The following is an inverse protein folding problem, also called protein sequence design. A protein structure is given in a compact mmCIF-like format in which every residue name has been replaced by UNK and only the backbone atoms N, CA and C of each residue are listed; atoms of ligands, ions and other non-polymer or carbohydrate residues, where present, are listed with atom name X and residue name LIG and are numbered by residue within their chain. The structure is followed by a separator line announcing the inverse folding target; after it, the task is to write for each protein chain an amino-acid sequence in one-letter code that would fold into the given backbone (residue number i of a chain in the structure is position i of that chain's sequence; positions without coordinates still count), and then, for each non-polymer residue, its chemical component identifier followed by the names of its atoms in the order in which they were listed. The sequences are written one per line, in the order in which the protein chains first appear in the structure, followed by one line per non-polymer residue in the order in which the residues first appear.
data_IF_049646801223
#
_entry.id   IF_049646801223
#
_cell.length_a   1.000
_cell.length_b   1.000
_cell.length_c   1.000
_cell.angle_alpha   90.00
_cell.angle_beta   90.00
_cell.angle_gamma   90.00
#
_symmetry.space_group_name_H-M   'P 1'
#
loop_
_entity.id
_entity.type
_entity.pdbx_description
1 polymer ?
#
# COMPACT_ATOMS: atom_id res chain seq x y z
N UNK A 1 -11.43 -18.37 -29.64
CA UNK A 1 -11.87 -16.80 -29.87
C UNK A 1 -12.93 -15.93 -29.53
N UNK A 2 -13.15 -16.37 -28.82
CA UNK A 2 -15.00 -16.00 -28.60
C UNK A 2 -15.44 -14.63 -29.02
N UNK A 3 -16.65 -14.78 -29.74
CA UNK A 3 -17.01 -13.41 -30.36
C UNK A 3 -17.90 -12.76 -29.11
N UNK A 4 -18.04 -11.37 -29.59
CA UNK A 4 -18.53 -9.84 -28.38
C UNK A 4 -19.75 -10.62 -27.57
N UNK A 5 -20.20 -11.53 -28.09
CA UNK A 5 -21.63 -11.65 -27.66
C UNK A 5 -21.65 -13.36 -27.06
N UNK A 6 -20.47 -13.73 -26.44
CA UNK A 6 -19.91 -15.32 -25.91
C UNK A 6 -20.75 -14.68 -24.37
N UNK A 7 -21.41 -15.14 -24.02
CA UNK A 7 -22.04 -14.89 -22.49
C UNK A 7 -21.00 -15.34 -21.51
N UNK A 8 -20.72 -14.45 -20.96
CA UNK A 8 -19.35 -14.70 -19.81
C UNK A 8 -19.78 -15.50 -18.94
N UNK A 9 -19.27 -16.76 -19.06
CA UNK A 9 -19.45 -17.77 -18.14
C UNK A 9 -19.31 -17.80 -16.94
N UNK A 10 -20.12 -17.19 -15.90
CA UNK A 10 -20.19 -16.79 -14.61
C UNK A 10 -19.33 -18.05 -13.85
N UNK A 11 -20.08 -19.20 -14.20
CA UNK A 11 -19.37 -20.91 -14.03
C UNK A 11 -17.79 -20.79 -13.85
N UNK A 12 -17.17 -20.63 -14.86
CA UNK A 12 -15.93 -20.71 -15.19
C UNK A 12 -15.09 -19.91 -14.31
N UNK A 13 -15.38 -19.01 -13.62
CA UNK A 13 -15.03 -18.04 -12.46
C UNK A 13 -15.47 -18.63 -11.06
N UNK A 14 -15.90 -19.55 -10.32
CA UNK A 14 -16.52 -20.40 -9.65
C UNK A 14 -15.15 -21.20 -8.85
N UNK A 15 -13.88 -20.56 -9.16
CA UNK A 15 -12.44 -20.63 -7.94
C UNK A 15 -12.98 -20.67 -6.76
N UNK A 16 -13.01 -21.64 -5.90
CA UNK A 16 -13.41 -21.35 -4.25
C UNK A 16 -12.94 -19.41 -4.21
N UNK A 17 -13.50 -19.07 -3.09
CA UNK A 17 -13.64 -17.69 -2.83
C UNK A 17 -12.68 -17.75 -1.49
N UNK A 18 -11.44 -16.95 -1.58
CA UNK A 18 -10.40 -16.67 -0.71
C UNK A 18 -11.05 -16.82 0.79
N UNK A 19 -10.48 -17.49 1.58
CA UNK A 19 -10.48 -17.72 2.94
C UNK A 19 -10.99 -16.15 3.63
N UNK A 20 -10.52 -15.17 3.46
CA UNK A 20 -10.88 -13.78 3.58
C UNK A 20 -12.11 -13.50 3.03
N UNK A 21 -12.53 -13.48 2.12
CA UNK A 21 -13.60 -12.96 0.86
C UNK A 21 -14.86 -13.82 1.67
N UNK A 22 -14.58 -15.14 2.31
CA UNK A 22 -15.81 -16.04 2.56
C UNK A 22 -16.40 -15.51 4.10
N UNK A 23 -15.06 -15.24 4.88
CA UNK A 23 -16.04 -14.77 6.40
C UNK A 23 -16.18 -13.26 6.27
N UNK A 24 -15.49 -12.30 4.81
CA UNK A 24 -15.85 -10.98 5.05
C UNK A 24 -17.53 -11.60 4.70
N UNK A 25 -18.19 -12.19 3.79
CA UNK A 25 -19.32 -12.25 2.87
C UNK A 25 -20.30 -13.03 4.37
N UNK A 26 -19.71 -13.78 4.73
CA UNK A 26 -21.08 -14.12 6.22
C UNK A 26 -20.83 -13.30 6.93
N UNK A 27 -19.89 -12.08 7.50
CA UNK A 27 -20.16 -11.55 8.76
C UNK A 27 -21.14 -10.46 8.42
N UNK A 28 -20.67 -10.18 7.09
CA UNK A 28 -21.43 -8.79 6.28
C UNK A 28 -21.73 -8.89 4.69
N UNK A 29 -22.92 -9.81 4.09
CA UNK A 29 -22.55 -9.94 3.04
C UNK A 29 -23.02 -8.77 2.39
N UNK A 30 -22.96 -7.67 2.61
CA UNK A 30 -23.78 -6.63 1.95
C UNK A 30 -24.86 -6.43 1.64
N UNK A 31 -24.83 -5.05 0.64
CA UNK A 31 -26.24 -5.31 -0.10
C UNK A 31 -26.05 -5.46 -1.50
N UNK A 32 -26.81 -6.37 -2.53
CA UNK A 32 -26.53 -7.01 -3.41
C UNK A 32 -26.07 -5.64 -4.51
N UNK A 33 -25.48 -5.61 -5.45
CA UNK A 33 -24.94 -4.75 -6.59
C UNK A 33 -25.10 -5.75 -7.72
N UNK A 34 -26.51 -5.14 -8.62
CA UNK A 34 -26.69 -5.75 -9.54
C UNK A 34 -25.51 -5.53 -11.12
N UNK A 35 -25.52 -6.63 -12.10
CA UNK A 35 -24.69 -5.91 -13.22
C UNK A 35 -25.52 -4.57 -12.99
N UNK A 36 -24.29 -3.64 -13.50
CA UNK A 36 -24.77 -2.09 -14.45
C UNK A 36 -25.34 -3.00 -15.90
N UNK A 37 -26.69 -1.82 -15.78
CA UNK A 37 -27.56 -1.88 -17.04
C UNK A 37 -27.82 -0.46 -17.41
N UNK A 38 -27.68 -0.53 -18.88
CA UNK A 38 -27.65 0.62 -19.61
C UNK A 38 -26.31 2.03 -19.50
N UNK A 39 -26.95 2.77 -20.09
CA UNK A 39 -26.03 3.87 -19.73
C UNK A 39 -25.87 4.70 -18.05
N UNK A 40 -24.77 4.93 -17.53
CA UNK A 40 -24.39 5.67 -15.83
C UNK A 40 -23.75 6.61 -16.33
N UNK A 41 -23.69 7.73 -15.76
CA UNK A 41 -22.62 8.69 -15.76
C UNK A 41 -22.46 8.91 -14.03
N UNK A 42 -21.13 9.27 -14.51
CA UNK A 42 -20.47 9.57 -12.89
C UNK A 42 -19.37 10.48 -13.02
N UNK A 43 -19.04 11.22 -12.08
CA UNK A 43 -17.61 12.24 -11.84
C UNK A 43 -16.32 11.34 -11.93
N UNK A 44 -16.33 10.31 -11.57
CA UNK A 44 -15.29 9.08 -11.74
C UNK A 44 -15.98 7.11 -11.57
N UNK A 45 -15.52 7.31 -12.67
CA UNK A 45 -15.21 5.97 -12.99
C UNK A 45 -13.78 4.98 -12.29
N UNK A 46 -13.77 4.15 -12.33
CA UNK A 46 -12.74 3.68 -11.64
C UNK A 46 -13.44 1.70 -11.57
N UNK A 47 -12.06 1.39 -12.91
CA UNK A 47 -12.55 -0.36 -12.89
C UNK A 47 -11.59 -1.16 -12.36
N UNK A 48 -12.09 -1.67 -11.92
CA UNK A 48 -11.88 -2.95 -10.91
C UNK A 48 -11.68 -3.02 -9.34
N UNK A 49 -12.32 -3.82 -8.73
CA UNK A 49 -12.74 -3.50 -7.21
C UNK A 49 -11.69 -4.34 -6.26
N UNK A 50 -10.35 -4.11 -6.77
CA UNK A 50 -9.44 -4.77 -5.86
C UNK A 50 -8.82 -3.46 -4.68
N UNK A 51 -7.31 -3.65 -4.73
CA UNK A 51 -6.95 -2.66 -3.11
C UNK A 51 -6.85 -1.36 -3.62
N UNK A 52 -6.04 -1.08 -5.09
CA UNK A 52 -6.13 0.39 -5.50
C UNK A 52 -7.44 0.96 -5.74
N UNK A 53 -8.05 0.63 -6.62
CA UNK A 53 -9.32 0.79 -6.85
C UNK A 53 -10.69 0.77 -5.06
N UNK A 54 -10.54 0.11 -4.71
CA UNK A 54 -11.37 0.70 -3.25
C UNK A 54 -10.53 1.53 -2.56
N UNK A 55 -9.12 1.63 -2.54
CA UNK A 55 -8.50 2.95 -1.51
C UNK A 55 -8.60 4.36 -2.65
N UNK A 56 -8.93 4.00 -3.74
CA UNK A 56 -9.28 5.40 -4.65
C UNK A 56 -10.40 5.93 -3.76
N UNK A 57 -11.23 5.22 -4.19
CA UNK A 57 -12.93 5.35 -4.23
C UNK A 57 -12.89 6.02 -3.04
N UNK A 58 -12.19 4.89 -1.64
CA UNK A 58 -12.30 5.61 -0.07
C UNK A 58 -11.53 7.18 -0.27
N UNK A 59 -10.64 7.08 -1.02
CA UNK A 59 -9.94 8.31 -0.53
C UNK A 59 -10.38 9.77 -1.24
N UNK A 60 -11.28 9.65 -2.70
CA UNK A 60 -11.44 10.47 -2.99
C UNK A 60 -13.13 11.03 -2.33
N UNK A 61 -13.96 10.09 -2.16
CA UNK A 61 -14.64 10.55 -1.04
C UNK A 61 -14.60 10.96 0.26
N UNK A 62 -13.18 10.57 0.77
CA UNK A 62 -12.77 11.24 2.01
C UNK A 62 -12.27 12.69 2.44
N UNK A 63 -12.00 13.27 0.60
CA UNK A 63 -11.40 14.09 0.25
C UNK A 63 -12.88 15.50 -0.54
N UNK A 64 -13.93 14.67 -1.10
CA UNK A 64 -14.86 15.34 -2.10
C UNK A 64 -16.13 14.60 -2.00
N UNK A 65 -16.91 14.22 -0.35
CA UNK A 65 -17.93 13.83 -0.25
C UNK A 65 -18.99 13.51 -1.13
N UNK A 66 -19.58 14.74 -2.03
CA UNK A 66 -20.17 14.86 -2.96
C UNK A 66 -19.57 14.12 -3.88
N UNK A 67 -18.47 13.96 -4.69
CA UNK A 67 -18.22 12.94 -5.86
C UNK A 67 -19.60 11.88 -6.23
N UNK A 68 -19.56 11.68 -7.20
CA UNK A 68 -20.61 10.72 -7.45
C UNK A 68 -19.19 9.49 -8.52
N UNK A 69 -18.79 8.43 -7.45
CA UNK A 69 -17.94 7.36 -8.00
C UNK A 69 -18.36 6.06 -8.09
N UNK A 70 -18.46 5.75 -9.07
CA UNK A 70 -18.78 4.50 -9.88
C UNK A 70 -17.50 3.64 -9.57
N UNK A 71 -17.89 2.31 -8.90
CA UNK A 71 -16.36 1.38 -8.83
C UNK A 71 -17.10 0.32 -9.77
N UNK A 72 -16.49 -0.25 -11.15
CA UNK A 72 -16.78 -1.32 -11.53
C UNK A 72 -16.02 -2.33 -11.85
N UNK A 73 -16.60 -3.51 -11.05
CA UNK A 73 -15.65 -4.69 -11.03
C UNK A 73 -16.95 -5.67 -11.75
N UNK A 74 -15.85 -7.04 -12.13
CA UNK A 74 -16.79 -7.94 -12.87
C UNK A 74 -17.04 -9.33 -12.07
N UNK A 75 -16.76 -9.39 -11.07
CA UNK A 75 -17.44 -10.64 -10.15
C UNK A 75 -17.67 -9.21 -8.65
N UNK A 76 -16.53 -9.75 -7.67
CA UNK A 76 -17.14 -8.94 -6.49
C UNK A 76 -15.41 -8.01 -6.27
N UNK A 77 -16.13 -7.09 -5.58
CA UNK A 77 -14.56 -6.73 -4.71
C UNK A 77 -14.13 -7.40 -3.96
N UNK A 78 -12.57 -7.16 -4.22
CA UNK A 78 -11.88 -8.12 -3.21
C UNK A 78 -12.09 -9.50 -3.70
N UNK A 79 -13.09 -9.96 -5.00
CA UNK A 79 -12.76 -11.18 -5.95
C UNK A 79 -11.66 -11.89 -6.62
N UNK A 80 -11.08 -10.45 -6.97
CA UNK A 80 -9.52 -11.13 -7.61
C UNK A 80 -8.49 -11.12 -6.38
N UNK A 81 -7.40 -10.60 -7.07
CA UNK A 81 -6.15 -11.33 -6.09
C UNK A 81 -5.70 -10.13 -5.05
N UNK A 82 -6.25 -9.36 -5.26
CA UNK A 82 -6.74 -8.50 -3.40
C UNK A 82 -6.99 -9.28 -2.52
N UNK A 83 -8.15 -10.09 -2.70
CA UNK A 83 -8.68 -10.76 -1.54
C UNK A 83 -7.96 -11.85 -1.30
N UNK A 84 -6.83 -12.84 -2.40
CA UNK A 84 -6.22 -14.05 -2.28
C UNK A 84 -4.72 -13.74 -2.04
N UNK A 85 -4.85 -12.75 -0.74
CA UNK A 85 -2.98 -12.68 -0.51
C UNK A 85 -2.94 -13.24 0.97
N UNK A 86 -2.02 -13.63 1.72
CA UNK A 86 -1.47 -14.35 2.63
C UNK A 86 -1.19 -13.77 4.16
N UNK A 87 -2.59 -12.53 4.23
CA UNK A 87 -2.68 -11.44 5.02
C UNK A 87 -1.34 -10.87 6.06
N UNK A 88 -0.28 -10.44 4.79
CA UNK A 88 0.85 -9.77 5.03
C UNK A 88 0.62 -8.42 4.59
N UNK A 89 0.99 -7.46 5.36
CA UNK A 89 1.79 -6.07 4.93
C UNK A 89 2.98 -5.44 4.98
N UNK A 90 4.05 -5.44 4.08
CA UNK A 90 5.29 -4.99 4.69
C UNK A 90 5.30 -3.97 3.84
N UNK A 91 6.59 -3.01 4.24
CA UNK A 91 7.34 -2.00 3.41
C UNK A 91 8.52 -2.17 2.74
N UNK A 92 9.17 -1.81 2.32
CA UNK A 92 10.12 -2.00 1.38
C UNK A 92 11.60 -1.89 1.85
N UNK A 93 11.44 -1.60 3.12
CA UNK A 93 12.88 -1.82 3.83
C UNK A 93 13.43 -3.22 3.88
N UNK A 94 13.01 -4.53 3.61
CA UNK A 94 13.73 -5.62 2.99
C UNK A 94 14.42 -5.31 1.90
N UNK A 95 14.18 -4.32 0.76
CA UNK A 95 14.49 -4.28 -0.83
C UNK A 95 15.40 -3.25 -0.69
N UNK A 96 15.68 -2.58 0.59
CA UNK A 96 17.09 -1.17 0.87
C UNK A 96 18.12 -1.29 -0.19
N UNK A 97 18.91 -2.54 -0.53
CA UNK A 97 19.78 -3.09 -1.01
C UNK A 97 19.73 -2.42 -2.49
N UNK A 98 18.51 -2.97 -3.05
CA UNK A 98 18.16 -2.61 -4.57
C UNK A 98 17.35 -1.13 -4.63
N UNK A 99 16.43 -0.68 -3.89
CA UNK A 99 16.35 0.87 -3.61
C UNK A 99 17.72 1.90 -3.92
N UNK A 100 18.90 1.30 -3.20
CA UNK A 100 19.87 1.95 -3.10
C UNK A 100 20.27 2.06 -4.69
N UNK A 101 20.26 1.04 -5.35
CA UNK A 101 21.42 0.83 -6.78
C UNK A 101 20.14 1.84 -7.34
N UNK A 102 18.78 1.42 -7.61
CA UNK A 102 17.53 2.33 -8.48
C UNK A 102 17.40 3.96 -8.53
N UNK A 103 17.78 4.12 -6.92
CA UNK A 103 17.66 5.59 -6.09
C UNK A 103 18.36 6.08 -5.71
N UNK A 104 19.61 5.60 -5.45
CA UNK A 104 20.44 6.39 -4.81
C UNK A 104 19.67 6.41 -3.21
N UNK A 105 21.24 6.71 -1.74
CA UNK A 105 20.39 6.57 -0.43
C UNK A 105 19.27 7.84 -0.16
N UNK A 106 19.26 8.74 -0.82
CA UNK A 106 18.17 10.34 -0.68
C UNK A 106 16.79 8.81 -0.82
N UNK A 107 16.47 8.66 -2.20
CA UNK A 107 15.68 7.72 -2.94
C UNK A 107 15.30 6.88 -2.02
N UNK A 108 16.17 5.58 -1.87
CA UNK A 108 15.84 4.47 -1.18
C UNK A 108 15.35 5.35 0.57
N UNK A 109 16.09 5.79 1.11
CA UNK A 109 15.28 6.62 2.35
C UNK A 109 14.01 6.80 2.33
N UNK A 110 13.33 8.27 0.94
CA UNK A 110 12.29 8.11 0.86
C UNK A 110 11.15 7.12 0.88
N UNK A 111 11.30 6.31 0.08
CA UNK A 111 10.41 4.87 -0.20
C UNK A 111 10.26 3.97 0.69
N UNK A 112 11.35 3.82 1.73
CA UNK A 112 11.11 3.06 3.16
C UNK A 112 10.74 3.96 4.09
N UNK A 113 10.35 5.24 4.15
CA UNK A 113 9.75 6.17 5.07
C UNK A 113 8.29 5.99 4.29
N UNK A 114 7.75 6.53 3.00
CA UNK A 114 7.15 6.50 2.87
C UNK A 114 6.09 4.63 2.83
N UNK A 115 6.46 4.05 2.41
CA UNK A 115 6.43 2.42 2.79
C UNK A 115 6.32 2.02 4.12
N UNK A 116 6.68 2.28 5.33
CA UNK A 116 6.88 2.12 6.37
C UNK A 116 5.50 2.91 7.48
N UNK A 117 5.50 4.33 6.18
CA UNK A 117 4.06 5.49 7.13
C UNK A 117 2.55 4.70 6.40
N UNK A 118 2.76 4.11 5.57
CA UNK A 118 1.62 3.53 4.56
C UNK A 118 1.28 2.16 5.90
N UNK A 119 1.93 1.46 6.16
CA UNK A 119 1.78 0.43 6.98
C UNK A 119 1.08 0.66 8.18
N UNK A 120 1.77 1.62 8.79
CA UNK A 120 1.16 2.13 9.68
C UNK A 120 -0.06 2.81 9.86
N UNK A 121 -0.59 4.00 8.48
CA UNK A 121 -1.57 4.43 8.29
C UNK A 121 -2.68 3.44 8.36
N UNK A 122 -2.45 2.32 7.63
CA UNK A 122 -3.75 0.70 7.71
C UNK A 122 -4.01 0.56 9.10
N UNK A 123 -3.36 0.39 10.11
CA UNK A 123 -3.62 0.37 11.13
C UNK A 123 -4.64 1.55 11.45
N UNK A 124 -3.43 2.39 11.87
CA UNK A 124 -4.46 3.65 12.18
C UNK A 124 -6.17 3.73 11.40
N UNK A 125 -5.86 3.36 10.51
CA UNK A 125 -7.27 3.26 9.66
C UNK A 125 -8.45 2.12 10.14
N UNK A 126 -7.76 1.10 10.55
CA UNK A 126 -8.52 0.07 10.96
C UNK A 126 -8.89 0.41 12.18
N UNK A 127 -8.29 1.09 13.15
CA UNK A 127 -8.74 1.31 14.45
C UNK A 127 -10.00 2.25 14.33
N UNK A 128 -9.90 3.51 13.48
CA UNK A 128 -10.40 4.79 12.93
C UNK A 128 -12.15 4.06 12.58
N UNK A 129 -12.27 3.19 11.91
CA UNK A 129 -13.44 2.93 11.29
C UNK A 129 -14.02 1.59 11.81
N UNK A 130 -13.22 0.80 12.90
CA UNK A 130 -13.51 -0.23 13.68
C UNK A 130 -13.58 -1.26 13.10
N UNK A 131 -12.75 -1.36 11.80
CA UNK A 131 -12.00 -2.83 11.24
C UNK A 131 -11.57 -3.93 11.75
N UNK A 132 -11.86 -5.33 12.52
CA UNK A 132 -10.43 -5.67 12.77
C UNK A 132 -10.43 -6.17 11.84
N UNK A 133 -9.29 -6.45 11.35
CA UNK A 133 -8.45 -6.93 10.26
C UNK A 133 -7.40 -7.36 10.86
N UNK A 134 -7.41 -8.55 12.40
CA UNK A 134 -6.38 -8.68 13.08
C UNK A 134 -5.09 -8.07 13.16
N UNK A 135 -5.07 -6.66 12.42
CA UNK A 135 -3.88 -5.69 12.53
C UNK A 135 -2.92 -5.80 14.13
N UNK A 136 -1.61 -6.61 13.72
CA UNK A 136 -0.70 -6.82 14.61
C UNK A 136 0.67 -6.21 13.86
N UNK A 137 0.87 -4.95 14.67
CA UNK A 137 1.99 -4.35 14.06
C UNK A 137 3.66 -4.90 14.63
N UNK A 138 4.20 -5.61 13.67
CA UNK A 138 5.09 -5.99 14.05
C UNK A 138 7.07 -5.12 13.61
N UNK A 139 7.50 -4.84 14.17
CA UNK A 139 8.89 -4.02 13.98
C UNK A 139 9.66 -4.71 12.69
N UNK A 140 9.98 -4.56 11.81
CA UNK A 140 11.13 -4.89 10.99
C UNK A 140 12.32 -4.59 11.74
N UNK A 141 13.09 -6.10 11.72
CA UNK A 141 14.33 -5.73 12.12
C UNK A 141 15.20 -4.98 11.29
N UNK A 142 14.70 -4.15 10.24
CA UNK A 142 16.24 -2.97 9.50
C UNK A 142 15.47 -1.80 9.98
N UNK A 143 14.21 -1.73 10.43
CA UNK A 143 13.41 -0.32 10.54
C UNK A 143 14.30 0.54 11.64
N UNK A 144 14.94 0.03 12.73
CA UNK A 144 15.55 0.69 14.08
C UNK A 144 16.93 1.09 13.24
N UNK A 145 17.59 0.47 12.16
CA UNK A 145 18.77 1.56 11.29
C UNK A 145 18.31 2.88 11.16
N UNK A 146 17.56 3.17 10.11
CA UNK A 146 17.21 4.62 10.53
C UNK A 146 16.59 5.69 11.37
N UNK A 147 16.31 4.95 12.58
CA UNK A 147 16.37 6.12 13.38
C UNK A 147 17.68 7.09 13.67
N UNK A 148 17.75 8.29 13.76
CA UNK A 148 18.67 8.69 14.12
C UNK A 148 19.33 9.03 15.49
N UNK A 149 20.64 7.74 15.19
CA UNK A 149 21.11 7.59 16.89
C UNK A 149 21.42 8.95 17.59
N UNK A 150 20.62 9.38 18.58
CA UNK A 150 20.71 10.72 19.09
C UNK A 150 22.22 10.27 19.15
N UNK A 151 22.75 11.71 18.87
CA UNK A 151 23.97 12.05 19.01
C UNK A 151 24.22 11.86 20.94
N UNK A 152 24.55 11.41 21.25
CA UNK A 152 25.54 11.09 22.67
C UNK A 152 26.39 12.30 22.31
N UNK A 153 26.12 13.44 22.86
CA UNK A 153 27.05 14.89 23.26
C UNK A 153 27.03 14.12 25.00
N UNK A 154 28.44 13.98 24.31
CA UNK A 154 29.30 13.01 26.01
C UNK A 154 30.64 12.98 25.56
N UNK A 155 31.04 14.63 25.87
CA UNK A 155 32.75 14.19 26.06
C UNK A 155 33.24 12.92 26.57
N UNK A 156 33.79 11.90 26.05
CA UNK A 156 34.41 10.64 26.63
C UNK A 156 34.89 9.81 25.17
N UNK A 157 36.01 9.86 25.43
CA UNK A 157 36.82 9.40 24.01
C UNK A 157 36.89 7.81 23.87
N UNK A 158 36.40 6.70 23.14
CA UNK A 158 36.82 5.82 22.38
C UNK A 158 36.55 5.48 20.99
N UNK A 159 37.45 5.66 19.73
CA UNK A 159 37.00 5.79 18.38
C UNK A 159 36.01 5.59 17.90
N UNK A 160 35.48 6.11 16.45
CA UNK A 160 34.76 5.01 15.42
C UNK A 160 34.74 5.87 14.47
N UNK A 161 35.12 5.09 13.24
CA UNK A 161 36.10 5.37 11.83
C UNK A 161 34.80 6.41 11.11
N UNK A 162 35.09 7.74 10.82
CA UNK A 162 33.97 8.52 10.25
C UNK A 162 34.67 7.77 8.59
N UNK A 163 33.14 7.61 7.91
CA UNK A 163 32.95 7.34 6.36
C UNK A 163 33.07 8.86 5.59
N UNK A 164 34.69 9.19 5.25
CA UNK A 164 33.99 10.40 4.46
C UNK A 164 34.49 9.83 3.14
N UNK A 165 33.31 10.52 2.24
CA UNK A 165 32.83 9.97 1.07
C UNK A 165 33.56 11.07 0.57
N UNK A 166 34.49 10.60 -1.02
CA UNK A 166 35.56 11.33 -1.67
C UNK A 166 35.32 12.32 -1.87
N UNK A 167 35.16 13.18 -2.06
CA UNK A 167 35.50 14.43 -2.59
C UNK A 167 36.01 15.71 -1.83
N UNK A 168 37.57 15.64 -2.54
CA UNK A 168 38.16 17.11 -2.72
C UNK A 168 38.38 18.27 -1.48
N UNK A 169 39.36 18.26 -0.99
CA UNK A 169 39.59 19.94 -0.63
C UNK A 169 41.29 19.52 -0.39
N UNK A 170 42.17 21.11 -0.66
CA UNK A 170 42.11 22.46 -1.14
C UNK A 170 43.08 22.84 -1.52
N UNK A 171 42.63 24.13 -2.37
CA UNK A 171 44.23 25.30 -3.15
C UNK A 171 43.08 26.55 -2.40
N UNK A 172 43.64 27.27 -1.60
CA UNK A 172 44.81 28.10 -1.44
C UNK A 172 43.82 28.86 -2.45
N UNK A 173 44.15 30.52 -1.72
CA UNK A 173 44.55 31.24 -0.94
C UNK A 173 43.92 32.60 -0.83
N UNK A 174 44.20 33.23 0.27
CA UNK A 174 44.03 34.72 1.07
C UNK A 174 43.06 36.01 0.58
N UNK A 175 42.89 36.41 1.09
CA UNK A 175 42.60 38.10 1.76
C UNK A 175 41.04 38.40 0.50
#
# INVERSE_FOLDING_TARGET
MGGPDTPLDHARWSHERSYWLREALANDPGAPCPPLSGETEADVLIVGGGYTGMWTAHFLKEREPALDVVVLEQDICGGGPSGRNGGFVNDLAEEVETLLEVSGAGGARAVCEASGHSVRELGSWCEKHGVNAWYEPRPHPRTWAWRPRRRRTGTGGRGWTRWSGSGSRPAGCAS
#
